data_IF_813789571951
#
_entry.id   IF_813789571951
#
_cell.length_a   1.000
_cell.length_b   1.000
_cell.length_c   1.000
_cell.angle_alpha   90.00
_cell.angle_beta   90.00
_cell.angle_gamma   90.00
#
_symmetry.space_group_name_H-M   'P 1'
#
loop_
_entity.id
_entity.type
_entity.pdbx_description
1 polymer ?
#
# COMPACT_ATOMS: atom_id res chain seq x y z
N UNK A 1 8.45 -0.08 21.46
CA UNK A 1 7.96 1.06 20.86
C UNK A 1 8.01 2.48 22.56
N UNK A 2 7.58 1.98 22.98
CA UNK A 2 7.52 3.00 24.34
C UNK A 2 8.65 3.72 24.80
N UNK A 3 10.02 2.92 24.70
CA UNK A 3 11.28 3.45 25.33
C UNK A 3 11.86 4.42 23.95
N UNK A 4 11.08 4.62 22.79
CA UNK A 4 12.00 5.42 21.86
C UNK A 4 10.58 6.38 21.29
N UNK A 5 9.35 5.91 21.90
CA UNK A 5 8.04 6.96 21.03
C UNK A 5 7.88 6.33 20.59
N UNK A 6 7.79 6.15 19.87
CA UNK A 6 7.76 5.90 18.07
C UNK A 6 6.55 5.79 17.98
N UNK A 7 6.23 6.88 16.72
CA UNK A 7 4.77 7.21 16.26
C UNK A 7 4.57 7.11 14.88
N UNK A 8 5.85 6.31 13.78
CA UNK A 8 5.18 5.90 12.65
C UNK A 8 5.64 4.81 12.39
N UNK A 9 5.57 3.48 11.82
CA UNK A 9 5.69 2.50 11.23
C UNK A 9 5.69 2.07 9.81
N UNK A 10 6.55 2.03 9.10
CA UNK A 10 6.91 2.12 7.61
C UNK A 10 7.50 0.42 7.23
N UNK A 11 6.31 -0.25 6.68
CA UNK A 11 6.76 -1.32 6.13
C UNK A 11 6.88 -1.46 4.10
N UNK A 12 8.43 -1.33 3.83
CA UNK A 12 8.44 -1.18 2.41
C UNK A 12 9.18 -2.23 1.60
N UNK A 13 8.87 -3.25 1.45
CA UNK A 13 7.32 -3.52 0.76
C UNK A 13 6.63 -4.96 1.47
N UNK A 14 5.44 -4.43 1.71
CA UNK A 14 4.97 -5.05 2.33
C UNK A 14 4.59 -6.68 1.64
N UNK A 15 4.26 -6.91 -0.07
CA UNK A 15 4.53 -7.80 -0.24
C UNK A 15 5.90 -8.60 -0.92
N UNK A 16 6.77 -7.79 -0.63
CA UNK A 16 8.09 -8.28 -1.50
C UNK A 16 8.55 -9.68 -1.38
N UNK A 17 8.78 -9.76 0.28
CA UNK A 17 9.10 -10.91 0.77
C UNK A 17 8.25 -11.99 0.49
N UNK A 18 6.84 -11.87 0.85
CA UNK A 18 5.95 -13.16 0.57
C UNK A 18 5.64 -13.60 -1.18
N UNK A 19 5.83 -12.46 -1.88
CA UNK A 19 6.23 -13.29 -3.60
C UNK A 19 7.19 -14.07 -3.53
N UNK A 20 8.55 -14.03 -2.98
CA UNK A 20 9.60 -14.61 -2.99
C UNK A 20 9.84 -15.29 -2.56
N UNK A 21 9.09 -15.70 -1.29
CA UNK A 21 9.53 -16.78 -0.21
C UNK A 21 8.16 -18.13 -0.43
N UNK A 22 7.10 -16.98 -1.19
CA UNK A 22 6.19 -18.34 -1.52
C UNK A 22 5.26 -18.35 -2.98
N UNK A 23 6.58 -18.91 -3.80
CA UNK A 23 6.35 -19.13 -5.53
C UNK A 23 5.19 -20.01 -5.85
N UNK A 24 4.33 -19.59 -6.71
CA UNK A 24 3.38 -20.60 -7.21
C UNK A 24 2.44 -20.47 -6.15
N UNK A 25 1.16 -21.37 -7.17
CA UNK A 25 -0.44 -20.94 -6.59
C UNK A 25 -0.73 -21.82 -5.27
N UNK A 26 0.19 -23.13 -5.35
CA UNK A 26 0.18 -24.23 -4.54
C UNK A 26 0.65 -23.09 -3.20
N UNK A 27 0.93 -22.53 -2.84
CA UNK A 27 1.41 -21.71 -1.52
C UNK A 27 0.98 -20.72 -1.53
N UNK A 28 -0.55 -20.05 -2.15
CA UNK A 28 -1.27 -19.03 -2.24
C UNK A 28 -2.09 -18.92 -0.92
N UNK A 29 -2.81 -19.98 0.02
CA UNK A 29 -3.08 -20.36 1.06
C UNK A 29 -1.97 -19.84 2.32
N UNK A 30 -1.17 -20.51 2.11
CA UNK A 30 -0.06 -20.49 3.37
C UNK A 30 0.48 -18.96 3.18
N UNK A 31 1.04 -18.68 2.34
CA UNK A 31 1.03 -17.06 1.96
C UNK A 31 0.14 -15.84 2.42
N UNK A 32 -1.05 -16.44 1.87
CA UNK A 32 -2.22 -15.50 2.14
C UNK A 32 -2.82 -15.58 3.99
N UNK A 33 -2.17 -16.71 5.03
CA UNK A 33 -2.66 -16.51 5.86
C UNK A 33 -1.27 -16.12 6.50
N UNK A 34 -0.09 -16.32 6.51
CA UNK A 34 0.83 -15.48 6.71
C UNK A 34 0.61 -14.16 6.82
N UNK A 35 0.78 -13.40 5.56
CA UNK A 35 0.44 -12.14 5.22
C UNK A 35 -1.12 -11.71 6.22
N UNK A 36 -2.03 -12.13 6.23
CA UNK A 36 -2.77 -12.01 7.50
C UNK A 36 -2.54 -11.74 8.86
N UNK A 37 -1.69 -12.49 9.33
CA UNK A 37 -1.20 -12.54 10.81
C UNK A 37 -0.28 -11.52 10.94
N UNK A 38 0.58 -11.21 9.49
CA UNK A 38 1.37 -9.82 9.55
C UNK A 38 1.07 -8.57 9.96
N UNK A 39 -0.63 -8.25 9.16
CA UNK A 39 -1.15 -7.06 8.99
C UNK A 39 -2.35 -6.95 10.32
N UNK A 40 -2.45 -7.74 10.87
CA UNK A 40 -2.73 -7.87 12.29
C UNK A 40 -2.04 -7.85 13.66
N UNK A 41 -0.66 -7.94 13.35
CA UNK A 41 0.25 -7.73 14.25
C UNK A 41 0.59 -6.11 14.04
N UNK A 42 1.05 -6.14 12.93
CA UNK A 42 0.71 -4.29 13.14
C UNK A 42 -0.22 -3.62 13.02
N UNK A 43 -1.97 -3.54 12.92
CA UNK A 43 -2.78 -2.94 13.14
C UNK A 43 -2.59 -3.37 14.59
N UNK A 44 -2.49 -4.10 15.24
CA UNK A 44 -2.57 -4.44 17.20
C UNK A 44 -1.78 -3.18 17.31
N UNK A 45 -0.95 -3.30 16.98
CA UNK A 45 0.72 -2.06 17.21
C UNK A 45 0.19 -0.65 16.95
N UNK A 46 -0.71 -0.57 16.17
CA UNK A 46 -0.93 0.82 15.96
C UNK A 46 -2.31 1.01 17.25
N UNK A 47 -3.26 0.24 16.92
CA UNK A 47 -4.19 0.62 18.53
C UNK A 47 -3.45 0.43 19.26
N UNK A 48 -2.69 -0.28 20.17
CA UNK A 48 -2.11 -0.42 21.50
C UNK A 48 -1.42 1.00 21.72
N UNK A 49 -0.43 1.43 20.65
CA UNK A 49 0.47 2.79 20.70
C UNK A 49 0.15 3.92 19.97
N UNK A 50 -1.21 4.09 19.46
CA UNK A 50 -1.74 4.92 19.09
C UNK A 50 -0.41 5.71 17.77
N UNK A 51 -0.15 4.73 17.18
CA UNK A 51 0.85 5.25 16.50
C UNK A 51 0.50 5.20 14.76
N UNK A 52 0.68 5.91 13.91
CA UNK A 52 0.39 5.37 11.99
C UNK A 52 1.43 3.80 11.75
N UNK A 53 0.63 3.28 10.84
CA UNK A 53 1.57 2.16 10.03
C UNK A 53 1.20 2.70 8.77
N UNK A 54 2.49 2.70 7.83
CA UNK A 54 2.00 2.55 6.32
C UNK A 54 2.77 2.06 5.57
N UNK A 55 2.50 1.04 4.89
CA UNK A 55 2.97 0.27 3.85
C UNK A 55 2.82 0.68 2.61
N UNK A 56 3.98 0.16 1.67
CA UNK A 56 3.93 0.32 0.37
C UNK A 56 3.48 -1.51 0.07
N UNK A 57 2.67 -1.08 -1.64
CA UNK A 57 2.61 -2.02 -1.95
C UNK A 57 3.03 -2.39 -3.40
N UNK A 58 3.10 -3.42 -4.16
CA UNK A 58 3.00 -3.60 -4.98
C UNK A 58 2.01 -3.40 -6.44
N UNK A 59 1.87 -3.73 -7.60
CA UNK A 59 0.94 -3.91 -8.80
C UNK A 59 1.27 -5.21 -9.49
N UNK A 60 0.48 -5.79 -9.57
CA UNK A 60 0.55 -6.84 -10.74
C UNK A 60 -0.81 -6.66 -11.89
N UNK A 61 0.09 -6.72 -13.09
CA UNK A 61 -0.71 -6.82 -14.62
C UNK A 61 -1.73 -8.22 -14.29
N UNK A 62 -2.79 -7.81 -14.41
CA UNK A 62 -3.86 -9.34 -14.85
C UNK A 62 -4.00 -9.14 -17.04
N UNK A 63 -2.94 -10.01 -17.02
CA UNK A 63 -3.40 -10.62 -18.64
C UNK A 63 -4.55 -10.32 -19.42
N UNK A 64 -6.01 -11.03 -18.21
CA UNK A 64 -7.13 -11.24 -18.65
C UNK A 64 -8.05 -10.27 -18.89
N UNK A 65 -7.44 -8.93 -18.67
CA UNK A 65 -7.64 -7.47 -19.14
C UNK A 65 -7.42 -7.14 -20.60
N UNK A 66 -8.23 -7.29 -21.50
CA UNK A 66 -8.60 -6.86 -22.44
C UNK A 66 -8.50 -5.07 -22.69
N UNK A 67 -9.43 -4.29 -21.83
CA UNK A 67 -10.04 -3.81 -21.87
C UNK A 67 -9.77 -2.62 -20.10
N UNK A 68 -9.20 -1.22 -20.15
CA UNK A 68 -9.48 -0.88 -19.19
C UNK A 68 -7.81 -0.94 -18.48
N UNK A 69 -7.23 -0.80 -17.45
CA UNK A 69 -6.36 -0.82 -16.79
C UNK A 69 -6.24 -2.30 -16.20
N UNK A 70 -4.94 -2.75 -16.69
CA UNK A 70 -4.62 -4.32 -16.14
C UNK A 70 -3.87 -4.33 -14.90
N UNK A 71 -3.56 -3.01 -14.26
CA UNK A 71 -2.99 -3.10 -13.00
C UNK A 71 -3.87 -3.11 -11.67
N UNK A 72 -3.66 -3.97 -10.96
CA UNK A 72 -4.14 -4.41 -9.60
C UNK A 72 -3.37 -4.70 -8.58
N UNK A 73 -3.45 -3.85 -7.03
CA UNK A 73 -2.79 -4.26 -6.00
C UNK A 73 -2.65 -5.88 -5.38
N UNK A 74 -1.32 -6.28 -5.70
CA UNK A 74 -0.93 -7.19 -4.78
C UNK A 74 -1.23 -7.36 -3.45
N UNK A 75 -1.56 -8.98 -3.65
CA UNK A 75 -2.13 -9.76 -2.01
C UNK A 75 -3.36 -9.89 -2.05
N UNK A 76 -4.67 -9.44 -2.82
CA UNK A 76 -5.76 -10.10 -2.71
C UNK A 76 -6.79 -9.20 -1.64
N UNK A 77 -8.19 -9.62 -1.48
CA UNK A 77 -8.79 -9.56 -0.51
C UNK A 77 -8.22 -9.76 0.70
N UNK A 78 -6.73 -10.13 1.42
CA UNK A 78 -6.49 -10.01 2.34
C UNK A 78 -5.56 -8.71 2.89
N UNK A 79 -5.26 -7.84 2.01
CA UNK A 79 -4.79 -6.53 1.95
C UNK A 79 -6.36 -5.28 1.58
N UNK A 80 -6.87 -5.82 1.18
CA UNK A 80 -8.38 -5.03 0.59
C UNK A 80 -8.58 -4.77 1.73
N UNK A 81 -8.83 -5.99 2.75
CA UNK A 81 -9.80 -5.61 3.78
C UNK A 81 -9.28 -4.72 4.83
N UNK A 82 -8.08 -5.05 5.06
CA UNK A 82 -7.07 -4.90 5.97
C UNK A 82 -6.42 -3.40 6.76
N UNK A 83 -6.75 -2.69 5.17
CA UNK A 83 -6.19 -1.53 4.94
C UNK A 83 -6.94 -0.85 4.98
N UNK A 84 -6.77 0.38 6.44
CA UNK A 84 -8.23 1.34 6.23
C UNK A 84 -7.73 2.50 5.26
N UNK A 85 -7.25 3.12 5.15
CA UNK A 85 -6.79 3.84 3.57
C UNK A 85 -5.82 3.21 2.83
N UNK A 86 -5.95 3.30 1.28
CA UNK A 86 -5.24 2.87 0.23
C UNK A 86 -5.27 4.35 -0.87
N UNK A 87 -3.77 4.59 -1.02
CA UNK A 87 -3.36 5.31 -2.02
C UNK A 87 -2.74 4.75 -3.01
N UNK A 88 -3.22 5.34 -4.35
CA UNK A 88 -2.88 4.74 -5.74
C UNK A 88 -2.06 5.85 -6.34
N UNK A 89 -0.45 5.54 -6.60
CA UNK A 89 0.41 6.50 -7.02
C UNK A 89 0.50 6.13 -8.28
N UNK A 90 0.22 7.03 -9.22
CA UNK A 90 0.67 6.95 -10.80
C UNK A 90 1.79 7.88 -11.12
N UNK A 91 2.35 7.55 -12.18
CA UNK A 91 3.63 8.42 -12.66
C UNK A 91 2.55 9.42 -13.68
N UNK A 92 2.45 10.94 -14.00
CA UNK A 92 2.30 11.97 -15.38
C UNK A 92 3.05 12.40 -16.00
N UNK A 93 3.01 12.92 -17.29
CA UNK A 93 3.73 13.88 -17.48
C UNK A 93 4.76 15.23 -16.76
N UNK A 94 5.91 15.07 -16.97
CA UNK A 94 6.72 16.29 -16.78
C UNK A 94 7.06 16.29 -15.08
N UNK A 95 7.49 15.17 -15.11
CA UNK A 95 7.90 14.59 -13.52
C UNK A 95 6.56 14.91 -12.72
N UNK A 96 5.64 14.78 -12.76
CA UNK A 96 4.55 14.83 -11.73
C UNK A 96 4.03 13.52 -11.23
N UNK A 97 3.68 13.27 -10.16
CA UNK A 97 2.61 12.13 -9.50
C UNK A 97 1.58 12.24 -9.17
N UNK A 98 0.78 11.27 -9.60
CA UNK A 98 -0.99 11.72 -8.51
C UNK A 98 -0.99 10.43 -7.92
N UNK A 99 -1.56 11.13 -6.79
CA UNK A 99 -2.01 10.23 -5.77
C UNK A 99 -3.50 10.37 -5.50
N UNK A 100 -4.42 9.28 -5.69
CA UNK A 100 -5.42 9.06 -5.61
C UNK A 100 -5.75 8.13 -4.54
N UNK A 101 -7.23 8.84 -4.06
CA UNK A 101 -7.85 7.74 -3.24
C UNK A 101 -8.95 6.47 -3.55
N UNK A 102 -8.03 5.48 -3.15
CA UNK A 102 -8.65 4.49 -4.00
C UNK A 102 -9.38 3.94 -2.83
N UNK A 103 -9.53 3.71 -1.77
CA UNK A 103 -10.04 3.05 -0.80
C UNK A 103 -10.36 4.18 0.64
N UNK A 104 -11.25 4.46 1.15
CA UNK A 104 -11.00 5.01 2.73
C UNK A 104 -12.74 4.90 3.19
N UNK A 105 -12.47 5.26 4.45
CA UNK A 105 -13.72 4.66 5.23
C UNK A 105 -14.32 6.63 5.68
N UNK A 106 -13.82 7.03 4.92
CA UNK A 106 -14.24 9.04 5.75
C UNK A 106 -13.93 9.70 4.37
N UNK A 107 -13.57 9.70 3.43
CA UNK A 107 -12.96 10.61 2.38
C UNK A 107 -13.36 10.08 1.03
N UNK A 108 -13.88 10.95 0.40
CA UNK A 108 -14.55 10.27 -0.52
C UNK A 108 -13.41 10.07 -1.99
N UNK A 109 -13.95 9.65 -2.97
CA UNK A 109 -12.84 9.40 -4.11
C UNK A 109 -11.97 10.47 -4.69
N UNK A 110 -10.88 10.92 -4.20
CA UNK A 110 -10.03 11.99 -4.74
C UNK A 110 -8.50 12.22 -5.07
N UNK A 111 -8.47 12.98 -6.05
CA UNK A 111 -6.79 12.59 -6.01
C UNK A 111 -5.95 14.15 -6.22
N UNK A 112 -4.80 14.05 -5.96
CA UNK A 112 -3.85 15.63 -5.81
C UNK A 112 -2.31 15.06 -7.00
N UNK A 113 -2.04 16.20 -7.38
CA UNK A 113 -0.72 16.02 -8.32
C UNK A 113 0.26 16.52 -7.43
N UNK A 114 1.38 16.46 -7.49
CA UNK A 114 2.55 16.06 -6.39
C UNK A 114 4.16 16.29 -7.51
N UNK A 115 4.79 16.27 -7.30
CA UNK A 115 6.15 16.35 -7.78
C UNK A 115 6.96 15.65 -7.00
N UNK A 116 8.32 15.24 -7.44
CA UNK A 116 9.14 14.95 -6.40
C UNK A 116 10.78 15.56 -6.85
N UNK A 117 11.36 16.02 -6.25
CA UNK A 117 12.97 16.82 -6.34
C UNK A 117 13.51 16.33 -5.70
N UNK A 118 14.41 16.96 -5.05
CA UNK A 118 15.73 16.72 -4.03
C UNK A 118 15.45 17.08 -2.88
N UNK A 119 14.30 17.95 -2.28
CA UNK A 119 14.02 18.36 -1.03
C UNK A 119 12.55 17.40 -0.65
N UNK A 120 12.63 16.34 -1.59
CA UNK A 120 11.28 15.78 -1.09
C UNK A 120 10.34 15.60 -1.99
N UNK A 121 8.57 15.60 -1.22
CA UNK A 121 7.81 15.82 -2.44
C UNK A 121 7.11 16.97 -2.04
N UNK A 122 7.14 17.74 -3.31
CA UNK A 122 6.34 19.30 -2.87
C UNK A 122 5.01 18.94 -4.13
N UNK A 123 4.63 20.34 -3.90
CA UNK A 123 3.25 20.77 -4.48
C UNK A 123 3.50 21.58 -5.59
N UNK A 124 2.66 21.14 -6.93
CA UNK A 124 2.47 21.44 -7.96
C UNK A 124 2.58 22.83 -7.71
N UNK A 125 3.34 23.97 -8.35
CA UNK A 125 3.02 25.33 -8.09
C UNK A 125 2.00 25.35 -9.57
N UNK A 126 1.01 26.30 -9.54
CA UNK A 126 -0.29 26.62 -10.54
C UNK A 126 0.86 27.28 -11.93
#
# INVERSE_FOLDING_TARGET
IEKYNIKLIVVDSLIGHFRGEFPGRENLAIRQQKLNRHIRQLLSLADAYNLAVIVTNQVMANPAIFFGNPNKPAGGHILAHNCTYRVWLRKAKGNKRVARIFDSPMHPEAECTFKINETGIVDVEE
#
